data_IF_286638867306
#
_entry.id   IF_286638867306
#
_cell.length_a   1.000
_cell.length_b   1.000
_cell.length_c   1.000
_cell.angle_alpha   90.00
_cell.angle_beta   90.00
_cell.angle_gamma   90.00
#
_symmetry.space_group_name_H-M   'P 1'
#
loop_
_entity.id
_entity.type
_entity.pdbx_description
1 polymer ?
#
# COMPACT_ATOMS: atom_id res chain seq x y z
N UNK A 1 -15.10 14.19 -9.82
CA UNK A 1 -15.56 13.97 -8.68
C UNK A 1 -15.08 12.66 -8.19
N UNK A 2 -15.06 12.47 -6.59
CA UNK A 2 -13.78 11.24 -5.70
C UNK A 2 -15.19 11.10 -5.68
N UNK A 3 -14.68 9.53 -5.90
CA UNK A 3 -15.33 8.25 -5.71
C UNK A 3 -15.12 8.10 -4.26
N UNK A 4 -15.80 8.75 -3.41
CA UNK A 4 -15.66 8.24 -1.69
C UNK A 4 -15.87 6.38 -1.42
N UNK A 5 -16.39 6.25 -2.02
CA UNK A 5 -16.49 4.48 -1.55
C UNK A 5 -15.16 3.86 -2.21
N UNK A 6 -14.29 4.07 -2.95
CA UNK A 6 -13.24 3.52 -3.57
C UNK A 6 -12.21 4.30 -2.68
N UNK A 7 -12.05 5.50 -2.46
CA UNK A 7 -11.42 6.06 -1.47
C UNK A 7 -10.92 5.82 -0.01
N UNK A 8 -12.39 5.42 0.39
CA UNK A 8 -12.94 4.87 1.45
C UNK A 8 -11.95 3.47 1.52
N UNK A 9 -12.17 2.73 0.94
CA UNK A 9 -11.99 1.27 1.05
C UNK A 9 -10.07 1.17 0.36
N UNK A 10 -9.34 2.23 -0.16
CA UNK A 10 -7.73 2.67 -0.74
C UNK A 10 -7.76 2.68 1.14
N UNK A 11 -8.20 3.69 1.89
CA UNK A 11 -7.78 4.18 3.11
C UNK A 11 -7.87 2.91 4.35
N UNK A 12 -8.74 1.99 3.97
CA UNK A 12 -8.80 1.72 5.39
C UNK A 12 -8.36 0.24 4.98
N UNK A 13 -7.34 -0.22 3.71
CA UNK A 13 -6.47 -0.94 3.26
C UNK A 13 -5.23 -0.75 3.70
N UNK A 14 -5.14 0.21 3.39
CA UNK A 14 -3.85 0.94 4.01
C UNK A 14 -3.56 0.58 5.43
N UNK A 15 -4.51 1.58 5.73
CA UNK A 15 -4.69 1.17 7.78
C UNK A 15 -4.67 -0.03 8.42
N UNK A 16 -4.83 -1.20 7.26
CA UNK A 16 -4.84 -2.28 7.74
C UNK A 16 -3.50 -2.91 7.95
N UNK A 17 -3.05 -2.62 6.36
CA UNK A 17 -1.78 -2.98 6.18
C UNK A 17 -0.53 -2.57 7.06
N UNK A 18 -0.69 -1.63 7.48
CA UNK A 18 0.44 -0.62 8.20
C UNK A 18 0.03 -1.64 9.63
N UNK A 19 -1.27 -1.64 10.33
CA UNK A 19 -1.45 -2.11 11.27
C UNK A 19 -0.81 -3.77 11.33
N UNK A 20 -1.00 -4.56 10.13
CA UNK A 20 -0.17 -5.86 9.85
C UNK A 20 1.54 -5.84 10.01
N UNK A 21 1.65 -4.82 9.40
CA UNK A 21 3.32 -4.16 9.29
C UNK A 21 3.90 -4.24 11.01
N UNK A 22 2.80 -3.09 12.16
CA UNK A 22 3.37 -3.06 13.37
C UNK A 22 3.28 -4.52 14.37
N UNK A 23 2.27 -5.17 14.06
CA UNK A 23 2.33 -7.16 14.44
C UNK A 23 3.62 -7.31 14.17
N UNK A 24 3.88 -7.36 12.79
CA UNK A 24 5.05 -7.85 12.26
C UNK A 24 6.37 -7.70 12.63
N UNK A 25 6.34 -6.61 12.92
CA UNK A 25 7.96 -5.50 12.78
C UNK A 25 8.73 -6.41 13.43
N UNK A 26 9.84 -7.05 12.28
CA UNK A 26 10.89 -7.37 13.18
C UNK A 26 11.78 -6.58 14.08
N UNK A 27 11.90 -7.12 15.25
CA UNK A 27 12.66 -6.23 15.95
C UNK A 27 14.26 -5.70 15.91
N UNK A 28 15.23 -6.96 15.40
CA UNK A 28 16.62 -6.93 14.85
C UNK A 28 16.54 -7.06 13.10
N UNK A 29 17.32 -7.01 12.76
CA UNK A 29 18.08 -7.50 11.40
C UNK A 29 17.98 -8.76 10.94
N UNK A 30 18.34 -9.88 12.10
CA UNK A 30 18.62 -10.78 11.73
C UNK A 30 17.35 -11.79 11.67
N UNK A 31 16.14 -11.13 12.40
CA UNK A 31 14.62 -11.47 11.81
C UNK A 31 14.38 -12.01 11.02
N UNK A 32 14.70 -10.96 9.92
CA UNK A 32 14.85 -11.29 8.63
C UNK A 32 16.08 -12.51 7.92
N UNK A 33 16.54 -12.88 8.42
CA UNK A 33 16.93 -13.83 8.47
C UNK A 33 16.32 -15.01 8.01
N UNK A 34 14.98 -15.37 8.83
CA UNK A 34 13.74 -16.05 8.25
C UNK A 34 13.11 -16.03 7.64
N UNK A 35 13.39 -16.74 6.44
CA UNK A 35 12.63 -16.74 4.86
C UNK A 35 11.09 -16.70 5.01
N UNK A 36 10.56 -16.50 5.99
CA UNK A 36 9.09 -15.91 6.37
C UNK A 36 8.85 -14.94 7.09
N UNK A 37 9.68 -14.56 7.76
CA UNK A 37 9.34 -13.21 8.14
C UNK A 37 9.83 -12.33 6.78
N UNK A 38 10.73 -12.42 6.05
CA UNK A 38 11.26 -11.89 5.51
C UNK A 38 10.30 -11.81 4.14
N UNK A 39 9.94 -12.85 3.89
CA UNK A 39 8.22 -13.08 3.07
C UNK A 39 7.41 -11.76 3.00
N UNK A 40 7.06 -12.61 4.56
CA UNK A 40 5.54 -11.70 5.31
C UNK A 40 6.02 -10.04 4.89
N UNK A 41 6.94 -9.97 5.70
CA UNK A 41 6.99 -7.98 5.59
C UNK A 41 7.26 -7.60 4.46
N UNK A 42 8.32 -8.17 3.27
CA UNK A 42 8.10 -7.96 1.27
C UNK A 42 6.46 -7.85 1.30
N UNK A 43 5.57 -9.09 1.48
CA UNK A 43 4.71 -8.62 0.58
C UNK A 43 3.43 -7.73 1.37
N UNK A 44 3.72 -7.24 2.94
CA UNK A 44 2.79 -6.06 3.01
C UNK A 44 3.48 -4.67 2.75
N UNK A 45 5.06 -4.64 2.21
CA UNK A 45 5.41 -3.50 1.71
C UNK A 45 5.04 -3.06 0.51
N UNK A 46 4.97 -4.53 -0.13
CA UNK A 46 4.39 -4.43 -1.66
C UNK A 46 2.92 -3.92 -1.88
N UNK A 47 2.18 -4.88 -0.53
CA UNK A 47 0.54 -4.36 -1.55
C UNK A 47 0.45 -2.88 -0.70
N UNK A 48 1.43 -2.53 0.41
CA UNK A 48 1.04 -1.14 1.01
C UNK A 48 1.40 0.18 -0.96
N UNK A 49 2.70 -0.25 -1.13
CA UNK A 49 2.98 0.50 -2.35
C UNK A 49 1.64 0.31 -3.09
N UNK A 50 1.88 -0.80 -3.87
CA UNK A 50 0.06 -0.74 -5.05
C UNK A 50 -1.10 -0.04 -4.25
N UNK A 51 -1.18 -0.03 -2.76
CA UNK A 51 -1.84 0.71 -2.51
C UNK A 51 -2.29 2.26 -3.10
N UNK A 52 -1.40 2.78 -2.84
CA UNK A 52 -0.77 3.39 -2.23
C UNK A 52 -1.11 4.74 -3.54
N UNK A 53 -0.41 3.99 -5.02
CA UNK A 53 -0.47 3.70 -6.36
C UNK A 53 -2.08 4.18 -6.19
N UNK A 54 -2.54 3.04 -6.28
CA UNK A 54 -4.21 3.14 -6.41
C UNK A 54 -4.99 4.78 -5.95
N UNK A 55 -3.96 4.85 -4.93
CA UNK A 55 -4.39 6.36 -4.21
C UNK A 55 -4.20 7.46 -4.95
N UNK A 56 -3.05 7.72 -5.76
CA UNK A 56 -2.93 8.51 -5.98
C UNK A 56 -3.32 8.83 -7.69
N UNK A 57 -3.80 7.30 -8.35
CA UNK A 57 -4.23 7.44 -9.17
C UNK A 57 -5.88 7.82 -9.27
N UNK A 58 -6.54 7.51 -8.25
CA UNK A 58 -7.81 7.93 -7.83
C UNK A 58 -7.57 9.83 -7.48
N UNK A 59 -6.72 9.82 -7.21
CA UNK A 59 -6.28 11.57 -7.04
C UNK A 59 -6.40 12.44 -8.45
N UNK A 60 -5.47 11.87 -8.93
CA UNK A 60 -5.36 12.24 -10.16
C UNK A 60 -6.58 11.90 -11.39
N UNK A 61 -7.63 11.32 -11.08
CA UNK A 61 -9.01 10.88 -12.28
C UNK A 61 -9.73 11.28 -11.38
N UNK A 62 -9.61 11.68 -10.09
CA UNK A 62 -10.78 12.49 -9.40
C UNK A 62 -10.64 14.32 -9.75
N UNK A 63 -9.71 14.58 -9.86
CA UNK A 63 -9.16 15.86 -10.02
C UNK A 63 -9.09 16.02 -11.42
N UNK A 64 -9.22 15.37 -12.52
CA UNK A 64 -9.29 15.34 -13.91
C UNK A 64 -8.03 16.00 -14.28
N UNK A 65 -6.62 15.58 -13.65
CA UNK A 65 -5.51 16.56 -13.88
C UNK A 65 -4.45 15.90 -14.84
N UNK A 66 -5.14 15.32 -15.90
CA UNK A 66 -4.38 14.76 -16.88
C UNK A 66 -4.03 13.27 -16.94
N UNK A 67 -4.18 11.86 -17.52
CA UNK A 67 -3.47 11.10 -16.93
C UNK A 67 -2.42 10.63 -17.35
N UNK A 68 -1.23 10.30 -16.82
CA UNK A 68 0.26 9.57 -17.02
C UNK A 68 -0.51 8.59 -18.13
N UNK A 69 -0.17 8.34 -19.24
CA UNK A 69 -0.69 7.34 -19.68
C UNK A 69 -0.43 5.91 -19.38
N UNK A 70 0.94 5.70 -19.13
CA UNK A 70 1.87 4.62 -18.76
C UNK A 70 2.47 4.99 -17.53
N UNK A 71 2.12 4.23 -16.21
CA UNK A 71 3.46 3.93 -15.32
C UNK A 71 4.34 2.78 -15.97
N UNK A 72 5.48 3.51 -16.29
CA UNK A 72 6.14 2.67 -16.91
C UNK A 72 7.59 2.72 -16.01
#
# INVERSE_FOLDING_TARGET
MFDLEQLTKIMSDIYRYLDDLEKIEPKDLSDLDDIRNFYAVSMILFTLINRTIDLGDEIVTSRNLGVPGTYR
#
